data_IF_130204790502
#
_entry.id   IF_130204790502
#
_cell.length_a   1.000
_cell.length_b   1.000
_cell.length_c   1.000
_cell.angle_alpha   90.00
_cell.angle_beta   90.00
_cell.angle_gamma   90.00
#
_symmetry.space_group_name_H-M   'P 1'
#
loop_
_entity.id
_entity.type
_entity.pdbx_description
1 polymer ?
#
# COMPACT_ATOMS: atom_id res chain seq x y z
N UNK A 1 1.38 10.34 -4.38
CA UNK A 1 1.11 10.38 -3.20
C UNK A 1 -0.06 10.76 -2.37
N UNK A 2 -1.11 10.21 -2.24
CA UNK A 2 -2.43 10.70 -1.68
C UNK A 2 -1.99 11.98 -0.26
N UNK A 3 -3.79 12.41 0.20
CA UNK A 3 -3.66 13.23 1.10
C UNK A 3 -4.42 13.45 1.90
N UNK A 4 -4.66 13.11 3.12
CA UNK A 4 -5.80 13.17 3.94
C UNK A 4 -5.77 14.71 4.81
N UNK A 5 -7.17 15.57 4.06
CA UNK A 5 -7.62 16.47 4.52
C UNK A 5 -8.03 16.63 5.42
N UNK A 6 -8.06 16.36 6.84
CA UNK A 6 -9.16 15.94 7.53
C UNK A 6 -9.47 14.95 8.07
N UNK A 7 -9.52 14.09 7.26
CA UNK A 7 -9.93 12.30 7.17
C UNK A 7 -9.19 12.19 8.59
N UNK A 8 -9.70 11.27 8.98
CA UNK A 8 -9.24 10.43 10.31
C UNK A 8 -8.31 11.69 11.46
N UNK A 9 -8.66 12.50 11.48
CA UNK A 9 -8.53 13.82 12.60
C UNK A 9 -6.73 14.14 11.71
N UNK A 10 -6.52 13.65 10.48
CA UNK A 10 -5.15 13.61 10.02
C UNK A 10 -5.29 14.79 9.08
N UNK A 11 -3.96 15.47 8.79
CA UNK A 11 -3.35 16.51 7.97
C UNK A 11 -2.58 15.93 7.34
N UNK A 12 -2.16 15.36 6.47
CA UNK A 12 -1.02 14.74 5.48
C UNK A 12 -0.83 13.77 4.78
N UNK A 13 -0.30 13.51 4.12
CA UNK A 13 0.02 12.03 3.47
C UNK A 13 0.23 10.59 4.60
N UNK A 14 0.91 9.74 3.96
CA UNK A 14 0.83 8.45 4.82
C UNK A 14 1.78 8.84 6.02
N UNK A 15 2.56 9.34 6.30
CA UNK A 15 3.67 9.77 6.74
C UNK A 15 3.28 11.37 7.50
N UNK A 16 2.10 11.73 7.67
CA UNK A 16 1.36 12.72 8.81
C UNK A 16 1.18 12.02 10.11
N UNK A 17 1.17 10.72 10.10
CA UNK A 17 0.55 10.23 11.41
C UNK A 17 1.99 9.53 11.56
N UNK A 18 1.84 9.01 13.10
CA UNK A 18 3.02 7.76 13.53
C UNK A 18 2.31 6.91 14.32
N UNK A 19 2.64 5.72 14.59
CA UNK A 19 2.98 4.93 12.80
C UNK A 19 2.60 5.42 11.21
N UNK A 20 3.21 5.35 10.55
CA UNK A 20 2.37 5.79 9.12
C UNK A 20 1.02 5.44 8.82
N UNK A 21 -0.05 5.87 8.41
CA UNK A 21 -1.36 5.49 8.00
C UNK A 21 -1.05 4.72 6.17
N UNK A 22 -2.19 4.15 6.04
CA UNK A 22 -2.30 3.29 4.87
C UNK A 22 -3.66 3.27 4.33
N UNK A 23 -4.43 4.51 5.48
CA UNK A 23 -5.86 5.04 4.33
C UNK A 23 -5.75 5.36 3.15
N UNK A 24 -6.82 5.17 2.81
CA UNK A 24 -7.20 5.19 0.76
C UNK A 24 -6.86 6.52 0.35
N UNK A 25 -6.98 7.17 1.13
CA UNK A 25 -6.57 8.93 1.14
C UNK A 25 -5.21 9.22 1.03
N UNK A 26 -4.37 8.21 1.71
CA UNK A 26 -2.77 8.58 1.31
C UNK A 26 -2.46 7.78 0.44
N UNK A 27 -3.17 6.52 0.17
CA UNK A 27 -1.96 5.22 -0.75
C UNK A 27 -3.02 5.57 -1.83
N UNK A 28 -4.16 5.79 -2.38
CA UNK A 28 -4.92 5.60 -3.42
C UNK A 28 -4.75 7.20 -4.27
N UNK A 29 -3.73 7.25 -5.31
CA UNK A 29 -4.27 8.36 -6.15
C UNK A 29 -4.57 8.56 -7.34
N UNK A 30 -4.55 9.53 -7.82
CA UNK A 30 -5.24 9.97 -8.78
C UNK A 30 -4.37 9.51 -10.25
N UNK A 31 -4.55 8.81 -10.96
CA UNK A 31 -4.37 8.52 -11.95
C UNK A 31 -5.06 8.75 -13.15
N UNK A 32 -4.20 9.24 -13.85
CA UNK A 32 -4.87 10.00 -15.55
C UNK A 32 -3.47 9.83 -16.46
N UNK A 33 -3.98 9.02 -17.53
CA UNK A 33 -3.01 9.23 -18.62
C UNK A 33 -3.72 9.51 -20.12
N UNK A 34 -3.19 9.92 -20.95
CA UNK A 34 -3.58 10.40 -22.06
C UNK A 34 -2.89 10.01 -23.52
N UNK A 35 -3.31 9.43 -24.64
CA UNK A 35 -2.47 9.28 -25.83
C UNK A 35 -3.68 9.49 -26.78
N UNK A 36 -3.37 10.69 -27.31
CA UNK A 36 -4.58 10.77 -28.50
C UNK A 36 -4.62 9.51 -29.57
N UNK A 37 -5.36 9.02 -30.37
CA UNK A 37 -5.37 7.73 -30.91
C UNK A 37 -5.15 6.26 -31.12
N UNK A 38 -4.36 6.46 -29.52
CA UNK A 38 -4.16 4.68 -28.84
C UNK A 38 -5.25 4.42 -28.01
N UNK A 39 -5.35 5.70 -26.93
CA UNK A 39 -6.25 5.22 -25.63
C UNK A 39 -7.36 6.43 -25.89
N UNK A 40 -8.79 5.10 -25.52
CA UNK A 40 -9.49 6.07 -25.74
C UNK A 40 -10.51 7.18 -24.91
N UNK A 41 -10.60 8.61 -25.36
CA UNK A 41 -11.26 9.61 -24.34
C UNK A 41 -12.10 9.52 -23.69
N UNK A 42 -12.93 10.54 -22.56
CA UNK A 42 -13.42 10.01 -21.61
C UNK A 42 -13.96 8.87 -21.13
N UNK A 43 -12.76 7.94 -20.61
CA UNK A 43 -13.05 6.50 -20.27
C UNK A 43 -12.58 6.47 -18.89
N UNK A 44 -13.39 5.71 -18.01
CA UNK A 44 -12.72 5.90 -16.26
C UNK A 44 -12.45 4.12 -16.40
N UNK A 45 -11.78 4.11 -16.09
CA UNK A 45 -11.33 2.41 -15.31
C UNK A 45 -11.54 2.17 -13.59
N UNK A 46 -11.92 1.62 -13.39
CA UNK A 46 -12.23 1.47 -11.95
C UNK A 46 -11.18 0.14 -11.69
N UNK A 47 -11.02 -0.57 -12.28
CA UNK A 47 -9.84 -1.47 -11.54
C UNK A 47 -8.88 -1.36 -11.37
N UNK A 48 -7.80 -2.43 -10.22
CA UNK A 48 -6.85 -2.20 -9.58
C UNK A 48 -5.61 -1.94 -10.09
N UNK A 49 -5.20 -0.98 -10.28
CA UNK A 49 -3.45 -0.61 -10.65
C UNK A 49 -2.42 -0.78 -9.62
N UNK A 50 -1.33 -1.28 -9.63
CA UNK A 50 -0.35 -0.50 -8.47
C UNK A 50 0.83 0.39 -9.73
N UNK A 51 1.68 1.18 -8.87
CA UNK A 51 2.66 1.77 -9.40
C UNK A 51 3.79 0.89 -10.04
N UNK A 52 3.86 -0.59 -9.49
CA UNK A 52 4.59 -1.36 -9.81
C UNK A 52 4.35 -1.85 -11.42
N UNK A 53 3.17 -1.47 -11.75
CA UNK A 53 2.67 -1.94 -13.11
C UNK A 53 2.74 -1.12 -14.19
N UNK A 54 3.07 0.26 -13.79
CA UNK A 54 3.63 1.67 -14.80
C UNK A 54 4.70 1.11 -15.81
N UNK A 55 6.14 0.60 -15.05
CA UNK A 55 6.92 -0.11 -15.95
C UNK A 55 6.74 -0.91 -16.99
N UNK A 56 6.26 -2.01 -16.88
CA UNK A 56 5.46 -2.83 -17.62
C UNK A 56 4.54 -2.66 -18.92
N UNK A 57 3.99 -1.83 -18.24
CA UNK A 57 2.85 -1.16 -18.93
C UNK A 57 3.79 -0.04 -20.09
N UNK A 58 4.75 0.74 -19.59
CA UNK A 58 5.40 1.44 -20.98
C UNK A 58 6.50 0.82 -21.35
N UNK A 59 7.10 -0.04 -21.31
CA UNK A 59 7.86 -1.24 -21.83
C UNK A 59 7.11 -1.84 -22.78
N UNK A 60 5.90 -2.12 -22.86
CA UNK A 60 4.65 -2.66 -23.73
C UNK A 60 4.41 -1.86 -24.74
N UNK A 61 3.85 -0.44 -24.03
CA UNK A 61 3.27 0.29 -24.86
C UNK A 61 4.34 1.02 -26.08
N UNK A 62 5.77 0.94 -25.56
CA UNK A 62 6.93 1.20 -26.40
C UNK A 62 8.06 0.19 -27.32
N UNK A 63 6.71 -0.97 -27.24
CA UNK A 63 7.26 -2.35 -27.96
C UNK A 63 8.50 -2.79 -27.45
N UNK A 64 9.02 -2.92 -26.14
CA UNK A 64 10.36 -3.01 -25.74
C UNK A 64 9.81 -4.17 -23.92
N UNK A 65 9.14 -4.52 -24.61
CA UNK A 65 8.41 -5.76 -23.48
C UNK A 65 9.51 -6.84 -23.04
N UNK A 66 10.66 -7.07 -24.46
CA UNK A 66 11.82 -8.11 -24.07
C UNK A 66 13.10 -7.17 -23.02
N UNK A 67 12.73 -6.18 -23.08
CA UNK A 67 13.72 -5.52 -21.88
C UNK A 67 13.05 -5.62 -20.68
N UNK A 68 12.12 -5.82 -20.25
CA UNK A 68 11.38 -5.76 -18.58
C UNK A 68 12.36 -7.06 -18.07
N UNK A 69 12.51 -6.58 -16.62
CA UNK A 69 13.28 -7.45 -15.57
C UNK A 69 12.59 -7.97 -15.23
N UNK A 70 13.26 -9.64 -15.02
CA UNK A 70 12.54 -10.65 -14.60
C UNK A 70 12.31 -10.30 -13.00
N UNK A 71 11.48 -11.16 -12.35
CA UNK A 71 11.05 -10.93 -10.28
C UNK A 71 10.49 -9.74 -10.43
N UNK A 72 10.36 -8.75 -10.93
CA UNK A 72 9.31 -7.55 -10.34
C UNK A 72 7.93 -8.12 -10.42
N UNK A 73 7.61 -7.51 -9.35
CA UNK A 73 5.44 -7.78 -8.93
C UNK A 73 4.61 -6.53 -10.09
N UNK A 74 5.24 -6.16 -11.35
CA UNK A 74 4.31 -5.60 -12.14
C UNK A 74 3.50 -6.05 -12.82
N UNK A 75 2.78 -6.31 -13.57
CA UNK A 75 1.95 -6.43 -14.57
C UNK A 75 1.71 -5.39 -15.46
N UNK A 76 1.35 -5.82 -16.86
CA UNK A 76 0.90 -4.35 -17.91
C UNK A 76 -0.38 -4.52 -18.17
N UNK A 77 -0.84 -3.42 -17.61
CA UNK A 77 -2.55 -3.05 -17.97
C UNK A 77 -2.69 -2.19 -19.36
N UNK A 78 -1.87 -2.75 -20.09
CA UNK A 78 -2.29 -1.83 -21.41
C UNK A 78 -3.28 -2.37 -22.13
N UNK A 79 -3.99 -3.14 -22.19
CA UNK A 79 -5.20 -3.56 -22.48
C UNK A 79 -6.38 -2.85 -21.81
N UNK A 80 -6.23 -2.71 -20.45
CA UNK A 80 -7.04 -1.92 -19.34
C UNK A 80 -7.27 -0.37 -20.50
N UNK A 81 -6.07 -0.04 -20.92
CA UNK A 81 -5.74 1.16 -21.89
C UNK A 81 -6.47 1.15 -23.37
N UNK A 82 -7.03 0.29 -23.63
CA UNK A 82 -7.45 0.28 -25.01
C UNK A 82 -9.15 0.15 -24.66
N UNK A 83 -9.68 -0.01 -23.85
CA UNK A 83 -11.02 -0.14 -23.10
C UNK A 83 -11.43 -1.12 -22.69
N UNK A 84 -10.81 -2.57 -23.01
CA UNK A 84 -10.50 -3.54 -22.56
C UNK A 84 -11.46 -3.63 -21.20
N UNK A 85 -12.40 -4.67 -20.61
CA UNK A 85 -13.31 -4.61 -19.68
C UNK A 85 -12.41 -6.06 -18.73
N UNK A 86 -12.06 -6.63 -18.19
CA UNK A 86 -11.54 -6.83 -17.58
C UNK A 86 -10.46 -7.31 -16.12
N UNK A 87 -10.54 -7.78 -15.47
CA UNK A 87 -10.00 -7.84 -14.16
C UNK A 87 -8.91 -8.04 -14.05
N UNK A 88 -8.06 -6.58 -13.31
CA UNK A 88 -6.76 -7.15 -13.67
C UNK A 88 -5.58 -7.84 -12.43
N UNK A 89 -5.91 -7.33 -10.85
CA UNK A 89 -5.75 -7.52 -10.24
C UNK A 89 -6.84 -7.82 -9.05
N UNK A 90 -6.39 -8.60 -8.37
CA UNK A 90 -7.41 -9.06 -7.33
C UNK A 90 -6.98 -8.20 -5.85
N UNK A 91 -5.64 -8.18 -5.71
CA UNK A 91 -5.24 -7.85 -4.72
C UNK A 91 -4.08 -6.52 -5.44
N UNK A 92 -3.26 -5.55 -4.45
CA UNK A 92 -2.14 -4.83 -4.66
C UNK A 92 -1.85 -4.65 -2.84
N UNK A 93 -0.55 -4.69 -3.05
CA UNK A 93 0.20 -4.53 -1.77
C UNK A 93 1.33 -3.21 -1.47
N UNK A 94 1.37 -2.62 -0.51
CA UNK A 94 1.50 -1.15 -0.23
C UNK A 94 2.46 -1.61 0.94
N UNK A 95 3.46 -0.95 1.48
CA UNK A 95 4.45 -1.05 2.40
C UNK A 95 4.89 0.96 2.22
N UNK A 96 5.49 1.24 3.17
CA UNK A 96 6.10 2.44 3.58
C UNK A 96 7.56 2.25 3.34
N UNK A 97 7.98 3.57 3.23
CA UNK A 97 9.96 4.23 2.63
C UNK A 97 10.58 3.21 3.22
N UNK A 98 10.39 2.87 4.86
CA UNK A 98 10.83 2.32 5.79
C UNK A 98 10.78 0.88 5.98
N UNK A 99 9.97 0.18 5.32
CA UNK A 99 9.20 -0.82 5.40
C UNK A 99 8.42 -1.79 6.34
N UNK A 100 8.45 -0.89 7.79
CA UNK A 100 7.79 -1.62 9.01
C UNK A 100 6.60 -1.55 8.45
N UNK A 101 5.32 -0.91 7.95
CA UNK A 101 4.38 -0.76 7.70
C UNK A 101 4.12 -1.24 6.41
N UNK A 102 3.31 -2.30 6.55
CA UNK A 102 2.63 -3.41 5.29
C UNK A 102 0.85 -3.39 5.36
N UNK A 103 1.04 -3.09 4.12
CA UNK A 103 -0.74 -3.23 3.59
C UNK A 103 -1.15 -4.00 2.69
N UNK A 104 -2.00 -4.78 2.41
CA UNK A 104 -2.91 -5.76 1.38
C UNK A 104 -4.21 -4.98 1.34
N UNK A 105 -4.14 -5.05 -0.02
CA UNK A 105 -5.74 -4.52 -0.06
C UNK A 105 -6.56 -5.34 -1.50
N UNK A 106 -7.48 -5.92 -1.29
CA UNK A 106 -8.45 -6.35 -2.02
C UNK A 106 -9.55 -5.05 -2.63
N UNK A 107 -10.46 -6.13 -3.59
CA UNK A 107 -11.60 -5.00 -3.82
C UNK A 107 -12.52 -4.87 -2.63
N UNK A 108 -12.93 -5.71 -1.85
CA UNK A 108 -13.63 -5.66 -0.54
C UNK A 108 -12.68 -5.31 1.19
N UNK A 109 -11.81 -5.87 0.89
CA UNK A 109 -11.12 -5.23 2.10
C UNK A 109 -9.09 -4.78 2.12
N UNK A 110 -9.40 -4.71 3.13
CA UNK A 110 -8.02 -4.32 3.31
C UNK A 110 -7.43 -4.51 4.82
N UNK A 111 -6.08 -5.06 4.96
CA UNK A 111 -5.27 -5.08 6.05
C UNK A 111 -3.93 -4.20 6.11
N UNK A 112 -3.75 -4.10 7.46
CA UNK A 112 -2.49 -3.01 7.78
C UNK A 112 -1.61 -3.90 8.74
N UNK A 113 -0.38 -4.56 8.58
CA UNK A 113 0.12 -4.62 9.35
C UNK A 113 1.29 -3.90 9.84
N UNK A 114 1.70 -3.71 11.19
CA UNK A 114 2.96 -2.85 11.52
C UNK A 114 3.70 -3.76 12.46
N UNK A 115 5.11 -3.54 11.61
CA UNK A 115 6.11 -4.76 13.19
C UNK A 115 6.68 -3.71 13.42
N UNK A 116 7.38 -4.44 15.01
CA UNK A 116 6.86 -5.24 15.08
C UNK A 116 5.68 -5.76 16.36
N UNK A 117 5.53 -4.48 16.50
CA UNK A 117 4.09 -4.45 17.51
C UNK A 117 2.68 -3.94 17.35
N UNK A 118 3.31 -3.34 16.02
CA UNK A 118 2.12 -1.92 16.31
C UNK A 118 0.34 -2.69 16.22
N UNK A 119 -0.19 -1.55 16.21
CA UNK A 119 -1.66 -1.73 15.97
C UNK A 119 -2.26 -2.41 14.42
N UNK A 120 -2.77 -3.08 14.24
CA UNK A 120 -3.00 -3.58 13.01
C UNK A 120 -4.04 -3.36 12.70
N UNK A 121 -4.49 -3.25 11.98
CA UNK A 121 -6.04 -2.92 11.15
C UNK A 121 -6.75 -3.57 10.32
N UNK A 122 -7.92 -3.56 10.11
CA UNK A 122 -8.19 -4.66 9.46
C UNK A 122 -9.96 -3.70 8.82
N UNK A 123 -10.38 -3.31 7.65
CA UNK A 123 -11.21 -2.67 6.83
C UNK A 123 -12.15 -3.34 6.21
N UNK A 124 -13.55 -3.40 6.38
CA UNK A 124 -14.35 -4.07 4.97
C UNK A 124 -14.97 -2.78 4.21
N UNK A 125 -13.88 -2.25 2.78
CA UNK A 125 -14.42 -1.18 2.06
C UNK A 125 -15.75 -1.31 1.31
N UNK A 126 -16.42 -2.30 1.71
CA UNK A 126 -17.65 -2.59 0.95
C UNK A 126 -19.19 -1.53 1.61
N UNK A 127 -18.64 -1.65 2.57
CA UNK A 127 -19.91 -1.11 4.12
C UNK A 127 -19.29 -0.26 4.61
N UNK A 128 -17.43 0.26 5.16
CA UNK A 128 -16.83 1.18 5.16
C UNK A 128 -16.04 1.48 4.45
N UNK A 129 -16.40 2.18 3.57
CA UNK A 129 -15.52 2.81 2.24
C UNK A 129 -14.34 3.79 2.73
N UNK A 130 -14.88 4.45 4.24
CA UNK A 130 -14.23 5.87 4.82
C UNK A 130 -13.29 5.07 6.15
N UNK A 131 -13.14 4.07 6.00
CA UNK A 131 -12.21 2.97 6.89
C UNK A 131 -12.22 3.78 8.71
N UNK A 132 -13.10 3.97 8.83
CA UNK A 132 -13.97 4.74 10.60
C UNK A 132 -13.99 3.39 11.45
N UNK A 133 -13.89 2.37 10.72
CA UNK A 133 -14.61 1.06 11.82
C UNK A 133 -13.21 0.16 11.73
N UNK A 134 -12.21 -0.03 12.56
CA UNK A 134 -11.02 -1.48 12.83
C UNK A 134 -11.73 -2.45 12.76
N UNK A 135 -11.79 -3.49 12.01
CA UNK A 135 -11.86 -4.71 12.69
C UNK A 135 -11.48 -5.90 13.23
N UNK A 136 -9.67 -5.24 13.04
CA UNK A 136 -8.91 -5.94 13.65
C UNK A 136 -9.10 -6.42 15.16
N UNK A 137 -8.48 -8.29 14.96
CA UNK A 137 -9.00 -8.28 16.59
C UNK A 137 -10.37 -8.76 16.81
N UNK A 138 -11.36 -8.56 16.26
CA UNK A 138 -12.78 -9.67 16.25
C UNK A 138 -12.48 -11.32 16.03
N UNK A 139 -12.99 -11.91 16.52
CA UNK A 139 -12.75 -13.15 16.78
C UNK A 139 -13.54 -14.03 15.23
N UNK A 140 -13.96 -12.87 14.83
CA UNK A 140 -14.84 -13.69 13.36
C UNK A 140 -14.17 -13.24 12.69
N UNK A 141 -13.59 -12.33 12.19
CA UNK A 141 -12.14 -12.23 11.18
C UNK A 141 -11.10 -12.71 11.57
N UNK A 142 -10.42 -13.52 12.48
CA UNK A 142 -8.90 -13.80 12.91
C UNK A 142 -8.52 -15.36 11.52
N UNK A 143 -9.05 -15.76 10.82
CA UNK A 143 -9.19 -16.52 9.56
C UNK A 143 -8.73 -15.79 8.35
N UNK A 144 -9.56 -14.39 8.17
CA UNK A 144 -9.45 -13.53 7.06
C UNK A 144 -8.48 -12.97 7.36
N UNK A 145 -7.96 -12.55 8.66
CA UNK A 145 -6.49 -11.63 8.92
C UNK A 145 -5.59 -12.51 8.54
N UNK A 146 -5.05 -13.72 8.80
CA UNK A 146 -4.47 -14.29 8.56
C UNK A 146 -4.59 -14.86 6.97
N UNK A 147 -5.30 -14.81 6.73
CA UNK A 147 -5.27 -15.46 5.11
C UNK A 147 -4.33 -14.19 4.49
N UNK A 148 -4.90 -12.96 4.74
CA UNK A 148 -4.44 -11.96 4.47
C UNK A 148 -3.22 -11.63 4.43
N UNK A 149 -2.76 -11.63 5.64
CA UNK A 149 -1.24 -11.58 6.21
C UNK A 149 -0.52 -12.32 5.73
N UNK A 150 -0.74 -14.20 5.59
CA UNK A 150 0.17 -15.28 4.69
C UNK A 150 0.02 -14.81 3.12
N UNK A 151 -0.86 -14.07 2.46
CA UNK A 151 -0.79 -13.53 0.82
C UNK A 151 0.22 -12.40 0.84
N UNK A 152 0.32 -11.64 1.73
CA UNK A 152 0.70 -10.28 1.84
C UNK A 152 2.39 -10.73 2.07
N UNK A 153 2.81 -11.92 2.80
CA UNK A 153 4.09 -12.07 3.57
C UNK A 153 4.31 -13.16 2.22
N UNK A 154 3.77 -13.76 1.47
CA UNK A 154 4.36 -14.47 0.24
C UNK A 154 4.72 -13.15 -0.70
N UNK A 155 4.09 -12.37 -1.10
CA UNK A 155 4.25 -11.28 -1.63
C UNK A 155 6.03 -10.58 -1.62
N UNK A 156 6.21 -10.31 -0.54
CA UNK A 156 8.07 -10.32 -0.28
C UNK A 156 8.48 -10.99 0.00
N UNK A 157 8.00 -12.26 0.59
CA UNK A 157 8.95 -13.63 0.07
C UNK A 157 9.40 -13.70 -1.29
N UNK A 158 8.23 -13.48 -2.25
CA UNK A 158 8.68 -13.57 -4.04
C UNK A 158 9.30 -12.27 -4.58
N UNK A 159 9.14 -11.28 -3.96
CA UNK A 159 9.86 -9.69 -4.63
C UNK A 159 10.82 -9.02 -3.61
N UNK A 160 10.80 -9.31 -2.45
CA UNK A 160 12.09 -8.83 -1.33
C UNK A 160 13.41 -9.27 -0.86
N UNK A 161 14.25 -9.57 -0.97
CA UNK A 161 15.65 -9.84 -0.46
C UNK A 161 15.77 -9.85 1.20
N UNK A 162 15.33 -10.87 1.54
CA UNK A 162 15.56 -10.83 2.85
C UNK A 162 16.46 -10.40 3.77
N UNK A 163 17.64 -9.67 2.92
CA UNK A 163 18.71 -9.44 3.77
C UNK A 163 18.64 -7.76 3.72
N UNK A 164 18.01 -7.04 2.95
CA UNK A 164 17.51 -5.73 2.59
C UNK A 164 15.86 -5.69 3.28
N UNK A 165 15.23 -6.37 3.39
CA UNK A 165 14.28 -6.21 4.35
C UNK A 165 13.76 -5.41 5.39
N UNK A 166 13.71 -4.16 5.41
CA UNK A 166 13.58 -3.09 5.93
C UNK A 166 12.07 -3.45 7.47
N UNK A 167 11.52 -4.41 7.04
CA UNK A 167 10.68 -5.12 8.24
C UNK A 167 11.99 -5.37 9.45
N UNK A 168 13.09 -5.54 9.52
CA UNK A 168 13.74 -6.12 10.59
C UNK A 168 14.54 -4.73 11.06
N UNK A 169 14.66 -3.94 10.02
CA UNK A 169 15.84 -3.33 10.54
C UNK A 169 15.52 -1.78 11.07
N UNK A 170 15.90 -1.17 12.62
CA UNK A 170 15.58 0.07 13.41
C UNK A 170 15.69 0.93 12.50
N UNK A 171 14.45 1.45 12.47
CA UNK A 171 13.82 3.32 12.04
C UNK A 171 15.00 4.18 12.56
N UNK A 172 15.98 4.45 12.15
CA UNK A 172 17.28 5.56 12.72
C UNK A 172 17.00 6.73 11.95
N UNK A 173 16.93 8.09 12.63
CA UNK A 173 16.98 9.25 12.22
C UNK A 173 16.16 10.28 13.31
N UNK A 174 16.56 11.82 12.70
CA UNK A 174 15.30 12.53 13.21
C UNK A 174 14.74 12.91 12.24
N UNK A 175 13.75 12.62 12.05
CA UNK A 175 12.35 13.04 11.19
C UNK A 175 11.33 12.26 11.10
N UNK A 176 10.19 12.23 9.58
CA UNK A 176 9.02 11.97 9.87
C UNK A 176 8.62 11.26 10.96
N UNK A 177 8.95 10.43 11.54
CA UNK A 177 8.82 9.18 12.63
C UNK A 177 8.63 10.08 13.82
N UNK A 178 9.72 11.02 13.89
CA UNK A 178 9.08 11.72 15.59
C UNK A 178 7.88 12.08 15.37
N UNK A 179 7.22 12.25 16.80
CA UNK A 179 5.79 12.58 17.49
C UNK A 179 6.08 13.93 17.37
N UNK A 180 4.65 14.89 16.76
CA UNK A 180 5.06 16.38 16.18
C UNK A 180 5.29 16.97 17.64
N UNK A 181 5.86 17.76 18.07
CA UNK A 181 6.76 18.36 19.19
C UNK A 181 7.80 17.32 20.21
N UNK A 182 7.77 16.32 19.85
CA UNK A 182 8.79 15.36 20.45
C UNK A 182 9.86 15.21 19.94
N UNK A 183 11.19 15.53 20.37
CA UNK A 183 12.20 15.64 19.95
C UNK A 183 13.00 14.08 20.25
N UNK A 184 12.79 12.98 19.50
CA UNK A 184 13.25 11.52 20.03
C UNK A 184 13.98 11.30 19.73
N UNK A 185 15.52 11.46 19.76
CA UNK A 185 16.66 11.74 18.33
C UNK A 185 17.10 10.07 18.69
N UNK A 186 16.60 9.23 20.00
CA UNK A 186 17.32 8.25 19.59
C UNK A 186 16.52 6.80 20.13
N UNK A 187 15.11 6.50 19.99
CA UNK A 187 14.51 5.68 20.75
C UNK A 187 13.33 5.19 19.23
N UNK A 188 14.01 3.69 19.42
CA UNK A 188 12.99 3.51 18.27
C UNK A 188 11.63 3.26 18.27
N UNK A 189 10.98 3.96 17.02
CA UNK A 189 10.12 4.41 16.98
C UNK A 189 8.87 3.36 17.17
N UNK A 190 9.17 2.21 17.23
CA UNK A 190 8.69 0.88 17.58
C UNK A 190 8.72 0.14 18.77
N UNK A 191 10.03 0.14 19.54
CA UNK A 191 9.58 0.04 20.76
C UNK A 191 8.44 -0.05 21.43
N UNK A 192 8.15 -0.68 22.46
CA UNK A 192 7.04 -0.70 23.27
C UNK A 192 7.48 0.06 23.99
N UNK A 193 6.50 1.29 24.06
CA UNK A 193 6.78 2.23 25.27
C UNK A 193 6.70 1.45 26.72
N UNK A 194 7.82 1.43 27.56
CA UNK A 194 7.61 0.54 28.82
C UNK A 194 6.30 1.14 29.31
N UNK A 195 5.69 0.07 30.37
CA UNK A 195 4.18 0.54 30.91
C UNK A 195 4.37 1.48 32.26
N UNK A 196 4.72 2.64 32.46
CA UNK A 196 5.15 2.94 33.46
C UNK A 196 3.98 2.62 34.93
#
# INVERSE_FOLDING_TARGET
NGMSMGQHGVWGKGNGTFPMNMYDSAVKVPFLISWPGHIPANTVCSEMISACDLLPTILKLTGLSDKQPTGLPGRSFTELLKGEQREHRDEVVIFDEYGPVRMIRTKEWKYVHRYPYGKHELYHLVDDPGEEKNLYGLPEYKKLVTQLKGRMEKWFCTYSDPAIDGVRSAVNGSGQLCRPGVYAIYEDPFAPKGVE
#
